data_IF_781286814503
#
_entry.id   IF_781286814503
#
_cell.length_a   1.000
_cell.length_b   1.000
_cell.length_c   1.000
_cell.angle_alpha   90.00
_cell.angle_beta   90.00
_cell.angle_gamma   90.00
#
_symmetry.space_group_name_H-M   'P 1'
#
loop_
_entity.id
_entity.type
_entity.pdbx_description
1 polymer ?
#
# COMPACT_ATOMS: atom_id res chain seq x y z
N UNK A 1 0.00 -36.23 -35.81
CA UNK A 1 -0.27 -36.60 -34.34
C UNK A 1 0.65 -36.17 -33.57
N UNK A 2 0.11 -35.52 -32.24
CA UNK A 2 -0.79 -35.02 -31.90
C UNK A 2 0.22 -34.25 -30.54
N UNK A 3 -0.24 -33.09 -30.17
CA UNK A 3 -0.56 -32.26 -28.79
C UNK A 3 0.82 -32.23 -27.78
N UNK A 4 1.38 -31.24 -26.98
CA UNK A 4 0.43 -30.28 -25.81
C UNK A 4 0.96 -29.39 -25.51
N UNK A 5 0.78 -28.01 -25.42
CA UNK A 5 0.79 -27.62 -24.17
C UNK A 5 2.06 -26.79 -23.38
N UNK A 6 1.72 -25.39 -23.83
CA UNK A 6 1.17 -24.34 -22.91
C UNK A 6 2.38 -24.73 -21.28
N UNK A 7 3.27 -23.38 -21.06
CA UNK A 7 3.40 -23.18 -19.64
C UNK A 7 4.98 -22.17 -19.94
N UNK A 8 3.62 -20.45 -20.18
CA UNK A 8 4.28 -19.46 -19.83
C UNK A 8 5.08 -19.68 -18.20
N UNK A 9 6.15 -19.71 -17.70
CA UNK A 9 6.05 -19.50 -16.10
C UNK A 9 5.64 -18.17 -15.75
N UNK A 10 4.20 -18.52 -15.18
CA UNK A 10 2.73 -16.97 -14.39
C UNK A 10 3.94 -17.52 -12.90
N UNK A 11 4.68 -17.00 -12.55
CA UNK A 11 5.62 -17.68 -10.84
C UNK A 11 6.43 -16.45 -10.65
N UNK A 12 6.70 -15.52 -10.49
CA UNK A 12 6.91 -14.52 -9.33
C UNK A 12 6.20 -13.91 -8.69
N UNK A 13 5.13 -15.08 -7.90
CA UNK A 13 4.89 -14.34 -6.49
C UNK A 13 6.32 -14.46 -5.76
N UNK A 14 6.95 -12.47 -5.66
CA UNK A 14 7.76 -12.41 -4.80
C UNK A 14 7.21 -13.19 -3.34
N UNK A 15 8.00 -14.03 -2.75
CA UNK A 15 7.66 -14.82 -1.61
C UNK A 15 7.39 -13.05 -0.69
N UNK A 16 6.55 -12.95 -0.14
CA UNK A 16 6.65 -11.60 0.70
C UNK A 16 6.95 -12.60 2.06
N UNK A 17 8.63 -12.40 2.48
CA UNK A 17 8.84 -12.40 3.56
C UNK A 17 8.19 -11.49 4.74
N UNK A 18 7.89 -11.92 5.71
CA UNK A 18 6.90 -11.49 6.81
C UNK A 18 7.57 -9.66 6.94
N UNK A 19 7.37 -8.79 6.40
CA UNK A 19 7.97 -7.64 6.05
C UNK A 19 6.96 -7.47 7.72
N UNK A 20 7.97 -7.29 8.56
CA UNK A 20 7.08 -6.47 10.26
C UNK A 20 6.43 -5.44 9.38
N UNK A 21 5.00 -5.93 10.46
CA UNK A 21 3.89 -5.41 9.76
C UNK A 21 4.04 -3.97 10.29
N UNK A 22 4.23 -3.21 9.56
CA UNK A 22 4.70 -1.78 9.49
C UNK A 22 3.18 -0.77 10.29
N UNK A 23 3.72 0.04 11.04
CA UNK A 23 2.59 1.06 11.75
C UNK A 23 3.07 2.27 10.23
N UNK A 24 2.44 2.30 9.33
CA UNK A 24 2.41 3.04 8.40
C UNK A 24 1.54 4.39 8.85
N UNK A 25 2.03 5.88 8.42
CA UNK A 25 1.46 7.14 8.37
C UNK A 25 1.18 7.51 6.59
N UNK A 26 -0.24 7.83 6.53
CA UNK A 26 -0.62 8.29 5.20
C UNK A 26 -1.43 10.11 5.72
N UNK A 27 -0.52 11.26 5.27
CA UNK A 27 -0.91 12.52 5.25
C UNK A 27 -1.56 12.85 3.28
N UNK A 28 -3.46 12.88 3.75
CA UNK A 28 -4.10 12.93 2.66
C UNK A 28 -4.26 14.49 2.72
N UNK A 29 -3.57 15.31 2.05
CA UNK A 29 -3.83 16.60 1.12
C UNK A 29 -5.11 16.98 0.46
N UNK A 30 -5.94 17.58 0.68
CA UNK A 30 -7.99 17.81 0.00
C UNK A 30 -7.34 18.57 -0.42
N UNK A 31 -8.39 18.83 -1.56
CA UNK A 31 -8.27 20.35 -2.45
C UNK A 31 -9.16 21.16 -1.73
N UNK A 32 -9.75 21.30 -0.46
CA UNK A 32 -9.90 22.19 0.55
C UNK A 32 -8.79 22.77 1.45
N UNK A 33 -7.85 22.44 1.22
CA UNK A 33 -6.64 22.82 1.69
C UNK A 33 -6.35 22.41 3.27
N UNK A 34 -7.16 21.11 3.33
CA UNK A 34 -7.48 20.48 4.74
C UNK A 34 -6.35 19.42 4.36
N UNK A 35 -5.69 18.93 5.33
CA UNK A 35 -4.80 18.05 5.48
C UNK A 35 -4.92 17.14 6.68
N UNK A 36 -5.56 15.49 6.23
CA UNK A 36 -5.91 14.29 7.30
C UNK A 36 -5.05 13.32 6.94
N UNK A 37 -4.24 13.17 8.83
CA UNK A 37 -3.65 12.20 8.94
C UNK A 37 -4.38 10.82 9.03
N UNK A 38 -3.97 9.22 8.44
CA UNK A 38 -4.62 8.46 8.67
C UNK A 38 -3.77 7.37 8.89
N UNK A 39 -3.71 6.83 9.72
CA UNK A 39 -2.97 5.50 10.64
C UNK A 39 -3.40 4.38 9.90
N UNK A 40 -2.44 3.72 9.04
CA UNK A 40 -2.52 2.59 8.30
C UNK A 40 -1.74 1.30 9.09
N UNK A 41 -2.43 0.36 9.72
CA UNK A 41 -1.87 -0.72 10.71
C UNK A 41 -1.99 -2.07 9.56
N UNK A 42 -1.25 -2.75 9.62
CA UNK A 42 -1.56 -4.04 8.79
C UNK A 42 -1.07 -4.19 7.51
N UNK A 43 -0.50 -3.15 6.79
CA UNK A 43 0.19 -2.54 5.54
C UNK A 43 0.74 -3.89 5.60
N UNK A 44 1.03 -4.28 4.48
CA UNK A 44 2.14 -5.41 3.93
C UNK A 44 3.12 -4.51 3.30
N UNK A 45 3.21 -3.38 2.56
CA UNK A 45 3.99 -1.98 1.90
C UNK A 45 3.76 -1.18 2.10
N UNK A 46 4.17 0.24 1.32
CA UNK A 46 3.66 1.38 1.45
C UNK A 46 2.66 1.70 0.21
N UNK A 47 2.52 0.77 -0.86
CA UNK A 47 2.00 0.61 -2.04
C UNK A 47 0.23 -0.21 -1.52
N UNK A 48 0.41 -0.88 -0.40
CA UNK A 48 -0.93 -1.44 0.10
C UNK A 48 -1.32 -0.24 0.65
N UNK A 49 -0.50 0.21 1.93
CA UNK A 49 -0.47 1.37 2.73
C UNK A 49 -1.42 2.45 2.25
N UNK A 50 -1.30 3.38 1.18
CA UNK A 50 -1.41 4.29 -0.02
C UNK A 50 -2.84 4.02 -0.50
N UNK A 51 -2.86 2.42 -1.15
CA UNK A 51 -4.21 2.00 -1.53
C UNK A 51 -5.51 2.00 -0.58
N UNK A 52 -5.35 1.33 0.59
CA UNK A 52 -6.03 1.72 1.59
C UNK A 52 -6.71 2.80 2.47
N UNK A 53 -5.83 3.84 1.64
CA UNK A 53 -6.29 5.04 2.19
C UNK A 53 -6.80 5.74 1.19
N UNK A 54 -6.89 5.61 0.29
CA UNK A 54 -7.18 6.16 -1.12
C UNK A 54 -8.76 5.59 -1.57
N UNK A 55 -8.97 4.30 -0.97
CA UNK A 55 -10.12 3.40 -0.99
C UNK A 55 -11.03 4.19 0.42
N UNK A 56 -10.84 4.68 1.20
CA UNK A 56 -11.59 4.72 2.47
C UNK A 56 -11.62 6.59 2.10
N UNK A 57 -10.61 7.29 1.72
CA UNK A 57 -10.57 8.88 1.63
C UNK A 57 -11.37 9.65 0.11
N UNK A 58 -11.13 8.44 -0.56
CA UNK A 58 -12.13 9.11 -2.09
C UNK A 58 -10.43 9.57 -2.68
N UNK A 59 -10.46 9.09 -4.05
CA UNK A 59 -9.16 9.61 -4.81
C UNK A 59 -9.79 10.95 -5.19
N UNK A 60 -11.09 11.39 -5.53
CA UNK A 60 -11.00 12.70 -6.37
C UNK A 60 -11.34 13.72 -5.55
N UNK A 61 -10.85 13.63 -3.93
CA UNK A 61 -11.11 14.96 -2.97
C UNK A 61 -9.30 14.91 -2.81
N UNK A 62 -8.14 13.87 -2.98
CA UNK A 62 -6.88 13.97 -2.69
C UNK A 62 -6.17 14.72 -3.82
N UNK A 63 -5.74 16.15 -3.47
CA UNK A 63 -4.93 16.67 -4.32
C UNK A 63 -3.56 15.96 -3.62
N UNK A 64 -3.12 15.61 -2.86
CA UNK A 64 -1.66 14.86 -2.55
C UNK A 64 -1.82 13.63 -1.52
N UNK A 65 -1.30 12.50 -1.59
CA UNK A 65 -1.32 11.81 -0.57
C UNK A 65 0.19 11.06 -0.51
N UNK A 66 0.78 11.56 0.84
CA UNK A 66 2.33 11.32 0.95
C UNK A 66 1.91 10.24 2.70
N UNK A 67 2.32 9.29 2.17
CA UNK A 67 2.59 7.53 3.25
C UNK A 67 4.18 7.42 3.56
N UNK A 68 4.58 7.00 4.80
CA UNK A 68 6.28 7.03 5.37
C UNK A 68 5.24 5.95 6.42
N UNK A 69 6.57 5.11 6.26
CA UNK A 69 6.74 4.11 7.30
C UNK A 69 6.59 4.70 8.86
N UNK A 70 6.10 4.33 9.60
CA UNK A 70 5.77 4.83 10.74
C UNK A 70 7.38 3.61 11.63
N UNK A 71 8.22 4.03 11.25
CA UNK A 71 8.93 2.66 12.20
C UNK A 71 8.48 3.39 13.79
N UNK A 72 7.98 2.46 14.53
CA UNK A 72 7.70 2.13 15.57
C UNK A 72 9.25 1.22 16.32
N UNK A 73 10.20 2.38 16.17
CA UNK A 73 11.50 2.57 17.34
C UNK A 73 10.69 1.43 18.30
N UNK A 74 10.92 0.05 18.56
CA UNK A 74 11.25 -1.11 19.78
C UNK A 74 12.87 -1.11 19.97
N UNK A 75 13.13 0.13 20.67
CA UNK A 75 14.01 0.54 21.56
C UNK A 75 13.98 -0.21 22.90
#
# INVERSE_FOLDING_TARGET
MAANESSKPRGRKSKAIPKKRGDYIAAARFNDNQTQLYFVRNADDINDARRMVLEEVGYENVRCLLVSERKTDNG
#
